data_IF_079136128704
#
_entry.id   IF_079136128704
#
_cell.length_a   1.000
_cell.length_b   1.000
_cell.length_c   1.000
_cell.angle_alpha   90.00
_cell.angle_beta   90.00
_cell.angle_gamma   90.00
#
_symmetry.space_group_name_H-M   'P 1'
#
loop_
_entity.id
_entity.type
_entity.pdbx_description
1 polymer ?
#
# COMPACT_ATOMS: atom_id res chain seq x y z
N UNK A 1 -42.29 -35.32 68.52
CA UNK A 1 -42.10 -35.47 67.65
C UNK A 1 -41.81 -34.33 66.37
N UNK A 2 -41.31 -34.53 65.34
CA UNK A 2 -40.09 -33.54 64.36
C UNK A 2 -41.47 -32.18 63.65
N UNK A 3 -41.42 -31.07 63.54
CA UNK A 3 -39.71 -31.00 62.96
C UNK A 3 -40.05 -28.82 62.37
N UNK A 4 -39.06 -28.66 62.33
CA UNK A 4 -38.43 -27.52 61.47
C UNK A 4 -39.39 -25.86 60.71
N UNK A 5 -38.81 -25.41 60.82
CA UNK A 5 -37.85 -24.25 60.80
C UNK A 5 -38.76 -24.11 59.02
N UNK A 6 -38.74 -22.51 58.35
CA UNK A 6 -38.43 -21.96 57.34
C UNK A 6 -38.02 -20.38 57.48
N UNK A 7 -37.39 -19.41 58.09
CA UNK A 7 -37.61 -17.51 57.04
C UNK A 7 -36.87 -18.12 55.95
N UNK A 8 -38.04 -17.38 54.82
CA UNK A 8 -37.53 -16.85 53.59
C UNK A 8 -37.34 -15.29 53.72
N UNK A 9 -36.48 -14.92 53.48
CA UNK A 9 -35.83 -13.44 53.49
C UNK A 9 -35.67 -13.21 51.34
N UNK A 10 -36.72 -12.79 51.02
CA UNK A 10 -36.28 -12.35 49.45
C UNK A 10 -35.68 -10.86 49.76
N UNK A 11 -34.54 -10.88 48.56
CA UNK A 11 -34.12 -10.11 47.83
C UNK A 11 -32.56 -10.40 46.76
N UNK A 12 -32.38 -9.84 45.81
CA UNK A 12 -31.38 -9.31 44.72
C UNK A 12 -30.85 -10.01 43.58
N UNK A 13 -32.04 -9.75 42.73
CA UNK A 13 -31.58 -10.11 41.83
C UNK A 13 -31.11 -8.99 40.57
N UNK A 14 -31.29 -7.80 41.26
CA UNK A 14 -31.09 -6.31 40.89
C UNK A 14 -29.11 -6.29 40.71
N UNK A 15 -28.97 -6.78 41.89
CA UNK A 15 -27.60 -6.73 41.97
C UNK A 15 -26.49 -7.67 41.25
N UNK A 16 -27.01 -8.72 40.87
CA UNK A 16 -25.76 -9.52 39.58
C UNK A 16 -25.69 -9.09 38.79
N UNK A 17 -26.89 -8.14 37.91
CA UNK A 17 -26.66 -7.28 36.57
C UNK A 17 -26.01 -6.33 37.00
N UNK A 18 -25.92 -5.78 38.04
CA UNK A 18 -24.94 -4.30 38.29
C UNK A 18 -23.84 -4.81 38.53
N UNK A 19 -22.87 -6.02 38.94
CA UNK A 19 -22.08 -6.66 39.29
C UNK A 19 -21.19 -7.14 37.83
N UNK A 20 -22.22 -7.62 36.88
CA UNK A 20 -21.71 -8.15 35.50
C UNK A 20 -21.63 -6.76 34.63
N UNK A 21 -21.62 -5.72 34.81
CA UNK A 21 -21.22 -4.57 34.09
C UNK A 21 -20.24 -3.64 34.61
N UNK A 22 -20.12 -3.52 36.02
CA UNK A 22 -18.66 -3.73 36.25
C UNK A 22 -17.72 -4.10 36.03
N UNK A 23 -17.44 -5.34 36.21
CA UNK A 23 -16.62 -6.40 35.52
C UNK A 23 -16.23 -6.44 34.45
N UNK A 24 -17.26 -5.81 33.64
CA UNK A 24 -17.30 -5.61 31.93
C UNK A 24 -16.48 -4.35 31.77
N UNK A 25 -17.06 -3.71 32.44
CA UNK A 25 -16.38 -2.03 32.40
C UNK A 25 -14.00 -2.17 32.96
N UNK A 26 -14.32 -3.10 33.83
CA UNK A 26 -13.00 -2.77 34.58
C UNK A 26 -12.07 -3.66 33.69
N UNK A 27 -12.81 -4.49 33.13
CA UNK A 27 -11.77 -5.71 31.69
C UNK A 27 -11.85 -4.27 30.50
N UNK A 28 -12.60 -3.83 30.17
CA UNK A 28 -12.35 -2.86 28.96
C UNK A 28 -11.49 -1.75 29.15
N UNK A 29 -11.52 -1.11 30.35
CA UNK A 29 -10.49 -0.55 30.79
C UNK A 29 -8.51 -0.90 30.97
N UNK A 30 -9.05 -2.05 32.02
CA UNK A 30 -7.73 -2.68 31.80
C UNK A 30 -7.07 -3.16 30.48
N UNK A 31 -7.73 -3.41 29.52
CA UNK A 31 -7.07 -3.65 28.38
C UNK A 31 -6.40 -2.04 27.19
N UNK A 32 -7.00 -1.49 27.69
CA UNK A 32 -6.42 -0.13 26.77
C UNK A 32 -5.34 0.31 27.73
N UNK A 33 -4.64 0.23 29.24
CA UNK A 33 -3.26 0.88 29.67
C UNK A 33 -2.25 0.17 29.56
N UNK A 34 -2.55 -1.16 28.94
CA UNK A 34 -1.27 -2.10 28.43
C UNK A 34 -0.36 -1.57 27.32
N UNK A 35 -0.46 -0.45 26.79
CA UNK A 35 0.48 -0.18 25.58
C UNK A 35 1.00 0.78 25.83
N UNK A 36 1.72 1.68 27.18
CA UNK A 36 2.20 2.11 27.36
C UNK A 36 3.60 2.70 28.50
N UNK A 37 3.66 1.53 28.87
CA UNK A 37 4.88 1.23 29.80
C UNK A 37 6.16 -0.26 29.64
N UNK A 38 6.77 -0.13 28.68
CA UNK A 38 8.00 -0.95 29.06
C UNK A 38 8.99 -0.33 28.33
N UNK A 39 9.58 0.80 29.35
CA UNK A 39 10.92 1.29 29.18
C UNK A 39 12.04 -0.11 29.34
N UNK A 40 13.05 -0.18 28.56
CA UNK A 40 14.51 -0.49 28.11
C UNK A 40 14.50 -1.21 29.67
N UNK A 41 14.60 -2.49 28.92
CA UNK A 41 15.56 -3.59 29.69
C UNK A 41 16.44 -3.64 28.41
N UNK A 42 17.90 -3.49 28.11
CA UNK A 42 18.18 -3.98 27.15
C UNK A 42 18.90 -5.49 26.69
N UNK A 43 17.69 -6.29 26.79
CA UNK A 43 18.03 -7.39 25.88
C UNK A 43 18.19 -7.39 24.21
N UNK A 44 19.96 -7.77 24.04
CA UNK A 44 19.42 -8.19 22.25
C UNK A 44 19.14 -9.13 22.17
N UNK A 45 17.67 -9.25 21.63
CA UNK A 45 17.46 -10.38 20.83
C UNK A 45 15.86 -10.15 20.38
N UNK A 46 15.92 -9.23 19.16
CA UNK A 46 14.86 -9.16 18.03
C UNK A 46 15.00 -9.10 16.85
N UNK A 47 15.07 -10.86 16.15
CA UNK A 47 15.45 -10.87 14.55
C UNK A 47 14.38 -10.64 14.35
N UNK A 48 14.05 -8.90 13.83
CA UNK A 48 13.08 -8.57 13.12
C UNK A 48 13.28 -9.44 11.86
N UNK A 49 11.92 -10.21 11.67
CA UNK A 49 11.73 -10.23 10.29
C UNK A 49 11.72 -9.34 9.30
N UNK A 50 12.50 -9.17 8.87
CA UNK A 50 13.08 -8.01 7.90
C UNK A 50 11.68 -9.08 6.56
N UNK A 51 10.44 -8.55 6.27
CA UNK A 51 9.94 -9.05 4.82
C UNK A 51 11.00 -8.47 4.09
N UNK A 52 12.38 -8.40 3.64
CA UNK A 52 12.78 -8.30 2.56
C UNK A 52 12.07 -8.14 1.06
N UNK A 53 11.47 -7.32 1.07
CA UNK A 53 10.75 -6.51 -0.23
C UNK A 53 11.83 -5.94 -1.48
N UNK A 54 12.54 -7.19 -1.59
CA UNK A 54 13.78 -7.40 -2.77
C UNK A 54 13.31 -6.90 -3.75
N UNK A 55 13.64 -5.47 -4.11
CA UNK A 55 13.16 -5.14 -5.35
C UNK A 55 14.47 -5.69 -6.51
N UNK A 56 13.81 -6.00 -7.86
CA UNK A 56 14.55 -6.70 -8.44
C UNK A 56 14.61 -5.24 -10.00
N UNK A 57 15.82 -4.79 -10.09
CA UNK A 57 15.56 -3.92 -11.44
C UNK A 57 15.65 -4.76 -12.51
N UNK A 58 14.87 -4.59 -13.32
CA UNK A 58 15.27 -5.02 -14.87
C UNK A 58 15.04 -4.50 -16.48
N UNK A 59 15.91 -4.20 -16.88
CA UNK A 59 16.13 -3.68 -18.13
C UNK A 59 15.21 -4.30 -19.18
N UNK A 60 13.45 -3.22 -19.53
CA UNK A 60 12.84 -3.82 -20.31
C UNK A 60 13.33 -3.78 -21.83
N UNK A 61 12.76 -5.15 -22.59
CA UNK A 61 13.29 -5.36 -24.35
C UNK A 61 13.17 -4.07 -25.11
N UNK A 62 14.15 -3.72 -25.22
CA UNK A 62 14.28 -2.47 -26.27
C UNK A 62 15.12 -1.93 -27.23
N UNK A 63 14.82 -0.58 -27.43
CA UNK A 63 16.34 0.16 -28.03
C UNK A 63 16.99 0.79 -26.58
N UNK A 64 18.00 1.03 -26.16
CA UNK A 64 18.50 1.90 -25.29
C UNK A 64 18.36 3.29 -25.76
N UNK A 65 17.88 3.97 -25.08
CA UNK A 65 17.57 5.28 -25.79
C UNK A 65 18.67 6.27 -25.29
N UNK A 66 19.01 7.31 -25.96
CA UNK A 66 20.20 8.32 -25.50
C UNK A 66 19.53 8.72 -24.12
N UNK A 67 17.94 9.46 -24.42
CA UNK A 67 17.14 10.65 -23.15
C UNK A 67 16.69 10.04 -23.07
N UNK A 68 15.62 9.13 -22.46
CA UNK A 68 14.33 8.52 -21.92
C UNK A 68 13.86 9.05 -21.33
N UNK A 69 12.17 9.91 -21.53
CA UNK A 69 11.71 11.13 -20.58
C UNK A 69 10.18 10.37 -20.71
N UNK A 70 9.25 11.23 -19.89
CA UNK A 70 8.20 11.47 -19.74
C UNK A 70 7.19 9.98 -20.04
N UNK A 71 7.71 8.75 -18.17
CA UNK A 71 7.05 7.57 -18.55
C UNK A 71 5.65 7.77 -18.15
N UNK A 72 4.49 7.32 -18.53
CA UNK A 72 3.03 6.90 -18.76
C UNK A 72 2.55 6.07 -18.72
N UNK A 73 2.16 5.06 -17.69
CA UNK A 73 1.53 3.82 -18.03
C UNK A 73 -0.03 4.07 -18.28
N UNK A 74 -0.42 3.61 -19.19
CA UNK A 74 -1.75 2.79 -19.39
C UNK A 74 -2.35 1.88 -18.99
N UNK A 75 -3.46 1.79 -18.08
CA UNK A 75 -4.14 0.63 -17.00
C UNK A 75 -4.77 -0.27 -18.07
N UNK A 76 -5.15 0.46 -19.38
CA UNK A 76 -6.60 -0.52 -20.20
C UNK A 76 -5.81 -1.12 -20.86
N UNK A 77 -4.73 -0.71 -21.54
CA UNK A 77 -3.80 -1.96 -22.44
C UNK A 77 -2.20 -1.95 -21.54
N UNK A 78 -2.49 -1.90 -20.55
CA UNK A 78 -1.20 -2.37 -19.85
C UNK A 78 0.06 -2.28 -20.15
N UNK A 79 0.14 -0.88 -21.08
CA UNK A 79 1.45 -0.53 -21.61
C UNK A 79 2.08 0.81 -20.84
N UNK A 80 3.17 0.88 -21.23
CA UNK A 80 4.48 1.95 -20.54
C UNK A 80 4.74 3.06 -22.04
N UNK A 81 4.18 4.06 -22.34
CA UNK A 81 4.50 5.14 -23.17
C UNK A 81 5.86 5.64 -22.79
N UNK A 82 6.79 6.38 -23.50
CA UNK A 82 8.04 7.36 -23.12
C UNK A 82 8.61 7.68 -24.64
N UNK A 83 9.11 8.82 -24.43
CA UNK A 83 9.55 9.17 -25.20
C UNK A 83 11.23 9.17 -25.18
N UNK A 84 12.11 9.24 -26.81
CA UNK A 84 13.20 9.66 -26.67
C UNK A 84 13.54 11.02 -27.20
N UNK A 85 13.88 12.07 -26.79
CA UNK A 85 14.48 13.15 -27.04
C UNK A 85 15.12 13.74 -28.25
N UNK A 86 16.31 12.69 -27.70
CA UNK A 86 17.79 12.81 -28.13
C UNK A 86 17.50 12.03 -29.80
N UNK A 87 16.87 10.95 -29.67
CA UNK A 87 16.59 10.57 -31.21
C UNK A 87 15.25 10.02 -31.35
N UNK A 88 14.37 11.29 -31.70
CA UNK A 88 12.86 11.76 -31.81
C UNK A 88 12.11 10.36 -31.88
N UNK A 89 11.66 9.65 -31.01
CA UNK A 89 10.68 8.59 -31.28
C UNK A 89 9.15 8.67 -30.05
N UNK A 90 8.22 8.00 -30.12
CA UNK A 90 8.18 7.59 -28.92
C UNK A 90 7.76 5.96 -29.01
N UNK A 91 7.94 5.48 -27.50
CA UNK A 91 8.23 4.19 -27.62
C UNK A 91 7.29 3.91 -26.78
N UNK A 92 6.55 2.51 -26.82
CA UNK A 92 5.05 2.29 -26.39
C UNK A 92 5.93 0.29 -26.00
N UNK A 93 6.46 0.46 -24.28
CA UNK A 93 6.84 -1.16 -24.22
C UNK A 93 4.94 -2.02 -23.59
N UNK A 94 4.53 -2.79 -24.55
CA UNK A 94 3.60 -3.83 -23.84
C UNK A 94 4.19 -4.77 -23.12
N UNK A 95 3.08 -4.95 -21.92
CA UNK A 95 3.69 -5.72 -20.70
C UNK A 95 3.45 -7.56 -21.25
N UNK A 96 2.41 -7.46 -21.74
CA UNK A 96 2.09 -8.96 -21.84
C UNK A 96 2.78 -9.82 -22.93
N UNK A 97 2.93 -8.73 -23.92
CA UNK A 97 3.87 -9.33 -24.68
C UNK A 97 5.25 -9.59 -24.54
N UNK A 98 5.58 -8.48 -23.13
CA UNK A 98 7.03 -8.00 -23.06
C UNK A 98 7.76 -7.42 -24.34
N UNK A 99 7.37 -6.66 -25.19
CA UNK A 99 7.82 -6.23 -26.02
C UNK A 99 8.25 -4.46 -26.39
N UNK A 100 8.88 -3.86 -26.64
CA UNK A 100 8.68 -2.65 -27.28
C UNK A 100 8.85 -2.29 -28.29
N UNK A 101 7.50 -1.45 -28.86
CA UNK A 101 7.32 -0.95 -30.11
C UNK A 101 7.96 0.97 -30.35
N UNK A 102 8.56 0.94 -31.24
CA UNK A 102 8.82 2.72 -31.39
C UNK A 102 8.34 3.36 -33.08
N UNK A 103 7.92 4.53 -32.67
CA UNK A 103 7.48 5.30 -34.15
C UNK A 103 8.67 6.39 -33.62
N UNK A 104 9.73 6.36 -34.84
CA UNK A 104 10.31 7.28 -35.58
C UNK A 104 9.80 8.50 -35.64
N UNK A 105 9.73 9.81 -35.54
CA UNK A 105 9.66 11.06 -36.17
C UNK A 105 10.72 11.11 -37.31
N UNK A 106 10.25 11.43 -38.45
CA UNK A 106 10.39 11.85 -39.76
C UNK A 106 11.00 13.28 -39.20
N UNK A 107 12.22 13.36 -40.11
CA UNK A 107 13.57 14.55 -39.98
C UNK A 107 12.19 15.54 -40.60
N UNK A 108 12.13 17.19 -40.31
CA UNK A 108 11.20 18.01 -40.69
C UNK A 108 12.13 18.74 -41.78
N UNK A 109 12.01 18.11 -43.14
CA UNK A 109 12.48 18.00 -44.35
C UNK A 109 11.49 19.67 -44.99
N UNK A 110 11.97 21.01 -44.61
CA UNK A 110 11.70 21.78 -45.42
C UNK A 110 10.54 22.66 -44.60
N UNK A 111 10.27 23.68 -44.02
CA UNK A 111 9.28 24.53 -43.48
C UNK A 111 9.51 25.43 -44.94
N UNK A 112 8.52 25.39 -45.35
CA UNK A 112 8.61 26.44 -47.06
C UNK A 112 8.50 27.69 -46.37
N UNK A 113 9.76 28.55 -46.92
CA UNK A 113 10.40 30.09 -45.95
C UNK A 113 8.77 30.54 -46.18
N UNK A 114 8.18 30.94 -45.46
CA UNK A 114 6.97 31.69 -46.09
C UNK A 114 7.28 33.45 -46.06
N UNK A 115 8.52 33.76 -46.32
CA UNK A 115 9.35 35.06 -46.84
C UNK A 115 9.11 35.03 -48.31
N UNK A 116 9.29 34.12 -49.16
CA UNK A 116 9.33 34.31 -50.64
C UNK A 116 8.25 34.31 -51.54
N UNK A 117 6.79 34.69 -50.74
CA UNK A 117 5.77 35.45 -51.42
C UNK A 117 5.68 37.13 -51.18
N UNK A 118 6.63 38.18 -51.56
CA UNK A 118 6.06 39.05 -51.79
C UNK A 118 6.95 39.95 -53.37
#
# INVERSE_FOLDING_TARGET
MFSRSSSSSSSSSASMRSIQLIAISVFLYCSATDHLAQAQQLQPQTKMTSNDNSYQVVQLPGPRTKLGEGPVWDIDTQSLYYVDINTPAVHRYDYAENRTYSAKLGKYSEIPNFHDKL
#
